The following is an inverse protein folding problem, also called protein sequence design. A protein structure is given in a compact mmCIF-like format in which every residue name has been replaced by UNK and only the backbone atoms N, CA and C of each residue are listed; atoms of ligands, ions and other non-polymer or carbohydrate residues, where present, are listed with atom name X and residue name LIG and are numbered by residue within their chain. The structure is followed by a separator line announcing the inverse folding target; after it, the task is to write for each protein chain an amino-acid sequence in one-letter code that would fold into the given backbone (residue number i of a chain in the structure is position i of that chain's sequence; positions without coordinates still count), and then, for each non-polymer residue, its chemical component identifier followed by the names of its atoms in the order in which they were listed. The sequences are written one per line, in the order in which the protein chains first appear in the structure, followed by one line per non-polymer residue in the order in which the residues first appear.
data_IF_329463316480
#
_entry.id   IF_329463316480
#
_cell.length_a   1.000
_cell.length_b   1.000
_cell.length_c   1.000
_cell.angle_alpha   90.00
_cell.angle_beta   90.00
_cell.angle_gamma   90.00
#
_symmetry.space_group_name_H-M   'P 1'
#
loop_
_entity.id
_entity.type
_entity.pdbx_description
1 polymer ?
#
# COMPACT_ATOMS: atom_id res chain seq x y z
N UNK A 1 -22.54 9.61 31.01
CA UNK A 1 -22.75 8.62 32.20
C UNK A 1 -23.70 7.64 31.15
N UNK A 2 -23.35 6.34 30.40
CA UNK A 2 -24.16 5.44 29.86
C UNK A 2 -24.27 5.91 28.62
N UNK A 3 -23.52 4.86 27.30
CA UNK A 3 -23.30 3.53 27.32
C UNK A 3 -23.68 3.32 26.04
N UNK A 4 -22.43 2.40 25.14
CA UNK A 4 -22.96 1.65 24.04
C UNK A 4 -22.72 0.06 24.24
N UNK A 5 -23.88 0.17 23.30
CA UNK A 5 -23.54 -1.41 23.25
C UNK A 5 -22.92 -2.42 22.17
N UNK A 6 -21.87 -2.83 22.28
CA UNK A 6 -20.99 -3.70 21.79
C UNK A 6 -21.71 -5.21 21.49
N UNK A 7 -22.74 -4.84 20.77
CA UNK A 7 -23.22 -6.38 20.34
C UNK A 7 -22.50 -7.68 19.65
N UNK A 8 -22.02 -8.56 20.49
CA UNK A 8 -21.36 -9.71 20.34
C UNK A 8 -22.32 -10.32 19.45
N UNK A 9 -21.99 -10.78 18.34
CA UNK A 9 -22.36 -11.33 17.26
C UNK A 9 -22.25 -12.99 17.21
N UNK A 10 -22.55 -13.97 18.09
CA UNK A 10 -21.40 -15.21 18.34
C UNK A 10 -21.39 -15.68 16.84
N UNK A 11 -20.45 -16.37 16.55
CA UNK A 11 -19.52 -17.31 15.01
C UNK A 11 -20.26 -18.75 15.52
N UNK A 12 -21.09 -19.60 15.31
CA UNK A 12 -21.84 -20.47 15.79
C UNK A 12 -21.51 -21.64 15.22
N UNK A 13 -20.04 -22.79 15.24
CA UNK A 13 -19.31 -23.64 14.55
C UNK A 13 -20.60 -24.72 14.69
N UNK A 14 -20.87 -25.61 13.57
CA UNK A 14 -21.49 -26.95 13.69
C UNK A 14 -21.63 -27.17 12.20
N UNK A 15 -20.92 -28.56 11.56
CA UNK A 15 -21.65 -29.31 10.94
C UNK A 15 -20.44 -30.55 11.04
N UNK A 16 -20.61 -31.78 11.26
CA UNK A 16 -19.98 -32.79 11.85
C UNK A 16 -19.90 -34.02 10.38
N UNK A 17 -18.82 -34.35 10.45
CA UNK A 17 -18.74 -35.72 9.84
C UNK A 17 -19.27 -36.73 9.13
N UNK A 18 -19.10 -37.67 8.36
CA UNK A 18 -19.44 -38.50 8.11
C UNK A 18 -18.14 -39.69 7.07
N UNK A 19 -18.27 -40.99 7.66
CA UNK A 19 -17.28 -41.85 6.81
C UNK A 19 -16.30 -42.18 5.79
N UNK A 20 -14.77 -42.37 5.88
CA UNK A 20 -14.17 -43.57 4.87
C UNK A 20 -14.57 -44.90 5.09
N UNK A 21 -14.60 -45.53 4.05
CA UNK A 21 -12.89 -45.91 3.45
C UNK A 21 -12.70 -45.90 1.68
N UNK A 22 -11.63 -46.89 1.13
CA UNK A 22 -10.92 -47.59 1.55
C UNK A 22 -9.36 -48.09 0.66
N UNK A 23 -8.60 -48.74 1.30
CA UNK A 23 -7.66 -49.33 0.29
C UNK A 23 -7.16 -49.29 -1.14
N UNK A 24 -5.64 -49.25 -1.69
CA UNK A 24 -5.05 -49.47 -2.17
C UNK A 24 -3.33 -48.94 -2.11
N UNK A 25 -2.94 -50.11 -1.18
CA UNK A 25 -1.53 -51.15 -1.40
C UNK A 25 -1.16 -50.72 -2.57
N UNK A 26 0.18 -49.81 -2.00
CA UNK A 26 1.82 -50.53 -2.28
C UNK A 26 2.64 -49.65 -2.22
N UNK A 27 3.44 -50.20 -1.25
CA UNK A 27 4.75 -49.50 -1.34
C UNK A 27 5.32 -50.35 -2.66
N UNK A 28 7.15 -49.85 -3.03
CA UNK A 28 8.26 -50.73 -2.53
C UNK A 28 9.37 -49.09 -2.58
N UNK A 29 10.24 -49.46 -1.94
CA UNK A 29 10.87 -48.93 -1.38
C UNK A 29 12.45 -49.04 -2.80
N UNK A 30 13.19 -47.82 -2.75
CA UNK A 30 14.45 -47.45 -3.69
C UNK A 30 14.81 -45.99 -3.58
N UNK A 31 16.23 -46.12 -2.41
CA UNK A 31 16.78 -46.04 -3.11
C UNK A 31 17.47 -45.47 -3.79
N UNK A 32 18.71 -44.17 -3.80
CA UNK A 32 19.64 -43.66 -4.88
C UNK A 32 19.35 -41.96 -3.87
N UNK A 33 20.00 -41.66 -2.74
CA UNK A 33 21.71 -41.28 -2.55
C UNK A 33 22.33 -41.17 -3.91
N UNK A 34 23.00 -39.69 -4.10
CA UNK A 34 24.22 -39.53 -4.27
C UNK A 34 24.49 -39.47 -6.04
N UNK A 35 24.63 -38.37 -6.53
CA UNK A 35 25.84 -38.25 -7.33
C UNK A 35 26.39 -36.57 -6.55
N UNK A 36 27.44 -36.60 -7.01
CA UNK A 36 27.96 -34.99 -6.85
C UNK A 36 28.06 -33.87 -8.13
N UNK A 37 28.12 -32.67 -7.66
CA UNK A 37 28.77 -31.83 -9.10
C UNK A 37 29.76 -32.04 -9.28
N UNK A 38 29.86 -33.03 -10.85
CA UNK A 38 30.59 -33.20 -11.31
C UNK A 38 32.05 -32.26 -11.75
N UNK A 39 32.83 -32.36 -10.71
CA UNK A 39 34.08 -31.12 -11.00
C UNK A 39 34.88 -31.91 -12.42
N UNK A 40 34.47 -30.95 -13.35
CA UNK A 40 35.48 -31.10 -14.82
C UNK A 40 36.79 -30.27 -14.70
N UNK A 41 37.75 -31.24 -14.00
CA UNK A 41 39.02 -30.71 -13.91
C UNK A 41 39.71 -31.22 -15.20
N UNK A 42 39.51 -30.87 -16.54
CA UNK A 42 40.31 -30.95 -17.51
C UNK A 42 41.47 -30.12 -17.63
N UNK A 43 42.79 -30.55 -17.16
CA UNK A 43 44.00 -29.88 -17.64
C UNK A 43 44.66 -29.52 -18.49
N UNK A 44 45.46 -28.81 -18.55
CA UNK A 44 45.99 -27.91 -19.83
C UNK A 44 45.37 -27.30 -21.26
N UNK A 45 45.70 -26.29 -22.18
CA UNK A 45 47.18 -25.98 -22.01
C UNK A 45 47.20 -24.45 -21.30
N UNK A 46 48.52 -23.87 -21.87
CA UNK A 46 48.90 -22.41 -21.53
C UNK A 46 49.33 -22.37 -23.04
N UNK A 47 48.40 -21.04 -23.55
CA UNK A 47 48.62 -20.43 -24.50
C UNK A 47 48.53 -19.03 -24.55
N UNK A 48 49.32 -18.03 -24.07
CA UNK A 48 49.20 -16.49 -23.88
C UNK A 48 48.96 -15.52 -25.12
N UNK A 49 47.68 -15.10 -25.76
CA UNK A 49 47.74 -14.38 -26.36
C UNK A 49 46.24 -13.81 -26.34
N UNK A 50 46.54 -12.19 -26.34
CA UNK A 50 45.43 -11.40 -27.00
C UNK A 50 43.85 -11.31 -26.78
N UNK A 51 43.47 -10.85 -25.84
CA UNK A 51 42.43 -9.82 -25.33
C UNK A 51 42.31 -9.62 -24.00
N UNK A 52 41.99 -8.43 -23.58
CA UNK A 52 41.38 -8.47 -22.56
C UNK A 52 39.94 -8.64 -22.07
N UNK A 53 39.54 -9.65 -21.95
CA UNK A 53 38.24 -9.92 -21.57
C UNK A 53 37.33 -8.88 -21.66
N UNK A 54 36.29 -8.41 -22.21
CA UNK A 54 35.54 -7.56 -21.77
C UNK A 54 34.59 -8.81 -21.15
N UNK A 55 34.63 -8.26 -19.36
CA UNK A 55 33.41 -8.98 -18.47
C UNK A 55 32.25 -9.16 -19.65
N UNK A 56 31.59 -10.67 -19.63
CA UNK A 56 30.61 -10.88 -19.55
C UNK A 56 29.66 -9.84 -19.18
N UNK A 57 29.17 -8.98 -20.22
CA UNK A 57 27.77 -8.11 -19.71
C UNK A 57 27.26 -9.36 -19.34
N UNK A 58 27.01 -9.17 -17.61
CA UNK A 58 25.42 -10.12 -18.05
C UNK A 58 24.11 -9.65 -17.88
N UNK A 59 23.57 -10.58 -19.28
CA UNK A 59 22.44 -10.06 -19.87
C UNK A 59 21.80 -9.50 -18.86
N UNK A 60 21.24 -8.40 -19.02
CA UNK A 60 20.72 -6.98 -17.95
C UNK A 60 19.70 -7.93 -17.62
N UNK A 61 19.58 -8.64 -16.37
CA UNK A 61 18.51 -9.69 -15.66
C UNK A 61 17.43 -9.18 -16.11
N UNK A 62 16.21 -9.49 -17.00
CA UNK A 62 14.93 -8.87 -17.84
C UNK A 62 13.99 -8.38 -16.27
N UNK A 63 13.89 -6.97 -16.06
CA UNK A 63 13.80 -5.97 -15.42
C UNK A 63 12.73 -6.96 -15.00
N UNK A 64 12.18 -7.55 -13.67
CA UNK A 64 11.12 -8.47 -13.32
C UNK A 64 9.77 -6.95 -13.44
N UNK A 65 8.48 -8.23 -14.10
CA UNK A 65 7.71 -7.81 -14.71
C UNK A 65 7.25 -6.50 -13.42
N UNK A 66 7.17 -5.34 -13.70
CA UNK A 66 6.57 -4.16 -12.19
C UNK A 66 5.70 -4.43 -11.73
N UNK A 67 5.56 -5.11 -10.72
CA UNK A 67 3.87 -5.84 -9.68
C UNK A 67 3.25 -4.74 -10.20
N UNK A 68 2.33 -5.15 -10.93
CA UNK A 68 0.57 -4.37 -10.89
C UNK A 68 0.78 -3.42 -9.53
N UNK A 69 0.57 -2.22 -9.53
CA UNK A 69 0.17 -1.12 -8.84
C UNK A 69 -1.02 -1.51 -7.43
N UNK A 70 -0.63 -2.12 -6.74
CA UNK A 70 -1.68 -2.17 -5.61
C UNK A 70 -2.69 -1.38 -5.71
N UNK A 71 -3.57 -1.11 -5.33
CA UNK A 71 -5.17 -0.12 -5.61
C UNK A 71 -4.65 0.85 -3.77
N UNK A 72 -3.77 0.51 -2.76
CA UNK A 72 -3.21 1.41 -2.18
C UNK A 72 -2.28 2.22 -2.79
N UNK A 73 -1.15 1.95 -3.86
CA UNK A 73 -0.57 2.94 -4.55
C UNK A 73 -0.97 3.80 -5.54
N UNK A 74 -2.22 3.14 -5.91
CA UNK A 74 -2.46 3.91 -7.16
C UNK A 74 -3.70 5.26 -5.93
N UNK A 75 -4.42 4.53 -4.85
CA UNK A 75 -4.71 5.41 -3.71
C UNK A 75 -3.75 6.55 -3.61
N UNK A 76 -2.58 6.33 -3.44
CA UNK A 76 -1.66 7.40 -3.20
C UNK A 76 -1.18 8.10 -3.93
N UNK A 77 -0.74 7.66 -4.91
CA UNK A 77 -0.72 8.42 -6.27
C UNK A 77 -1.64 9.50 -6.35
N UNK A 78 -2.94 8.88 -6.44
CA UNK A 78 -4.40 9.66 -6.68
C UNK A 78 -4.20 10.44 -5.85
N UNK A 79 -4.09 10.46 -4.50
CA UNK A 79 -3.86 11.26 -3.15
C UNK A 79 -2.96 12.48 -3.33
N UNK A 80 -2.08 12.03 -3.67
CA UNK A 80 -0.33 12.82 -3.93
C UNK A 80 -1.40 14.20 -5.14
N UNK A 81 -1.84 13.74 -6.14
CA UNK A 81 -2.06 14.65 -7.50
C UNK A 81 -3.96 15.44 -6.85
N UNK A 82 -4.39 14.77 -6.28
CA UNK A 82 -5.37 15.34 -5.41
C UNK A 82 -5.11 16.95 -4.35
N UNK A 83 -4.50 16.49 -3.22
CA UNK A 83 -3.50 17.41 -2.48
C UNK A 83 -2.95 18.62 -3.39
N UNK A 84 -2.25 18.12 -4.18
CA UNK A 84 -1.47 19.27 -5.10
C UNK A 84 -2.64 20.51 -6.00
N UNK A 85 -3.51 19.66 -6.22
CA UNK A 85 -5.01 20.22 -6.63
C UNK A 85 -5.74 21.12 -6.15
N UNK A 86 -5.62 20.65 -5.32
CA UNK A 86 -6.50 21.59 -3.65
C UNK A 86 -5.61 22.76 -3.04
N UNK A 87 -4.31 22.75 -3.31
CA UNK A 87 -3.26 23.58 -3.06
C UNK A 87 -3.37 24.84 -4.06
N UNK A 88 -3.30 24.19 -5.47
CA UNK A 88 -3.27 25.14 -6.53
C UNK A 88 -4.21 26.03 -6.57
N UNK A 89 -5.69 25.48 -5.88
CA UNK A 89 -7.31 25.77 -5.87
C UNK A 89 -8.11 25.69 -7.36
N UNK A 90 -7.52 24.61 -7.67
CA UNK A 90 -8.15 23.84 -8.92
C UNK A 90 -9.02 22.49 -8.86
N UNK A 91 -9.69 22.25 -9.44
CA UNK A 91 -10.28 21.35 -9.44
C UNK A 91 -10.55 19.87 -10.79
N UNK A 92 -9.82 18.73 -11.12
CA UNK A 92 -9.79 18.35 -12.26
C UNK A 92 -11.20 16.83 -12.53
N UNK A 93 -12.07 18.02 -12.84
CA UNK A 93 -13.66 17.15 -12.29
C UNK A 93 -13.90 16.04 -13.53
N UNK A 94 -12.85 15.22 -14.10
CA UNK A 94 -12.04 13.93 -14.59
C UNK A 94 -11.88 12.90 -13.71
N UNK A 95 -11.35 13.06 -12.74
CA UNK A 95 -10.66 12.66 -11.85
C UNK A 95 -11.50 12.21 -10.54
N UNK A 96 -12.60 13.05 -10.58
CA UNK A 96 -14.10 12.76 -9.75
C UNK A 96 -15.34 12.61 -10.00
N UNK A 97 -16.05 11.99 -9.61
CA UNK A 97 -17.63 11.58 -9.47
C UNK A 97 -18.07 13.06 -10.17
N UNK A 98 -19.30 13.50 -10.75
CA UNK A 98 -19.85 14.67 -10.68
C UNK A 98 -20.49 15.40 -9.74
N UNK A 99 -21.24 14.97 -8.71
CA UNK A 99 -21.46 14.86 -7.62
C UNK A 99 -19.77 15.62 -6.76
N UNK A 100 -19.24 14.57 -6.28
CA UNK A 100 -17.94 15.35 -5.48
C UNK A 100 -17.72 16.49 -6.16
N UNK A 101 -17.18 16.22 -7.68
CA UNK A 101 -16.38 17.45 -8.46
C UNK A 101 -16.96 19.15 -8.10
N UNK A 102 -18.54 18.86 -8.15
CA UNK A 102 -19.52 20.11 -7.91
C UNK A 102 -19.07 20.23 -6.09
N UNK A 103 -19.43 19.42 -5.43
CA UNK A 103 -18.95 20.21 -3.93
C UNK A 103 -17.84 20.17 -4.14
N UNK A 104 -16.36 19.91 -4.09
CA UNK A 104 -15.00 20.40 -4.37
C UNK A 104 -14.90 21.66 -4.81
N UNK A 105 -15.20 22.20 -5.69
CA UNK A 105 -15.77 23.21 -6.15
C UNK A 105 -16.37 24.67 -5.77
N UNK A 106 -16.71 23.96 -5.11
CA UNK A 106 -17.83 24.64 -4.06
C UNK A 106 -17.16 25.34 -2.55
N UNK A 107 -16.43 24.04 -2.39
CA UNK A 107 -15.65 24.22 -1.25
C UNK A 107 -14.32 24.80 -1.11
N UNK A 108 -13.79 24.66 -2.54
CA UNK A 108 -12.44 24.91 -3.10
C UNK A 108 -11.90 26.76 -2.23
N UNK A 109 -12.51 27.31 -2.41
CA UNK A 109 -11.92 28.91 -1.65
C UNK A 109 -12.07 28.77 -0.32
N UNK A 110 -12.39 27.92 0.61
CA UNK A 110 -12.24 27.91 2.03
C UNK A 110 -11.62 26.64 2.18
N UNK A 111 -11.20 25.57 1.49
CA UNK A 111 -10.33 24.46 1.71
C UNK A 111 -8.87 25.24 1.31
N UNK A 112 -8.75 25.52 0.33
CA UNK A 112 -7.07 26.10 -0.24
C UNK A 112 -5.91 26.62 0.74
N UNK A 113 -6.74 28.23 1.57
CA UNK A 113 -6.10 28.65 2.61
C UNK A 113 -5.59 27.79 3.60
N UNK A 114 -6.60 26.61 3.64
CA UNK A 114 -6.56 25.55 4.94
C UNK A 114 -5.08 24.87 4.47
N UNK A 115 -5.19 24.20 3.52
CA UNK A 115 -3.97 23.62 2.82
C UNK A 115 -2.53 24.02 2.95
N UNK A 116 -2.85 25.38 2.13
CA UNK A 116 -1.81 26.26 1.77
C UNK A 116 -1.06 26.75 3.38
N UNK A 117 -1.89 26.84 4.28
CA UNK A 117 -1.37 27.11 6.01
C UNK A 117 -0.48 25.96 6.65
N UNK A 118 -1.26 24.84 6.04
CA UNK A 118 -0.17 23.60 6.51
C UNK A 118 1.65 23.70 5.96
N UNK A 119 2.01 24.12 4.78
CA UNK A 119 2.90 24.28 4.03
C UNK A 119 3.16 23.20 3.03
N UNK A 120 4.31 22.45 2.78
CA UNK A 120 5.13 21.68 1.99
C UNK A 120 4.42 20.05 2.26
N UNK A 121 4.04 19.41 1.71
CA UNK A 121 3.89 17.73 2.06
C UNK A 121 5.22 16.83 2.14
N UNK A 122 5.42 16.65 3.73
CA UNK A 122 6.42 15.98 3.61
C UNK A 122 6.55 14.42 3.62
N UNK A 123 5.47 13.86 3.87
CA UNK A 123 5.34 12.40 3.95
C UNK A 123 3.83 11.99 3.31
N UNK A 124 3.39 10.60 2.88
CA UNK A 124 2.36 10.02 2.53
C UNK A 124 2.13 9.03 3.16
N UNK A 125 1.94 8.57 3.75
CA UNK A 125 1.58 7.10 4.74
C UNK A 125 0.20 6.28 4.16
N UNK A 126 0.68 5.36 4.16
CA UNK A 126 -0.89 4.23 3.92
C UNK A 126 -1.30 3.87 4.90
N UNK A 127 -2.15 3.75 5.67
CA UNK A 127 -2.30 3.40 7.16
C UNK A 127 -3.19 2.40 6.77
N UNK A 128 -3.48 1.75 5.87
CA UNK A 128 -4.62 0.75 5.38
C UNK A 128 -5.19 1.12 4.32
N UNK A 129 -6.10 0.00 3.94
CA UNK A 129 -7.71 0.48 3.18
C UNK A 129 -9.23 -0.61 4.10
N UNK A 130 -9.95 0.34 4.41
CA UNK A 130 -11.12 0.01 4.76
C UNK A 130 -12.46 -0.10 4.06
N UNK A 131 -12.98 -0.95 3.88
CA UNK A 131 -14.20 -1.02 2.47
C UNK A 131 -13.94 -0.20 1.07
N UNK A 132 -12.62 -0.25 0.43
CA UNK A 132 -12.58 -0.30 -0.61
C UNK A 132 -12.12 1.57 -0.59
N UNK A 133 -12.39 2.02 0.79
CA UNK A 133 -11.51 3.62 0.77
C UNK A 133 -10.38 3.42 1.43
N UNK A 134 -9.05 3.88 0.56
CA UNK A 134 -7.80 3.79 1.09
C UNK A 134 -7.55 5.11 2.17
N UNK A 135 -6.99 4.58 3.61
CA UNK A 135 -6.60 5.92 4.61
C UNK A 135 -5.08 5.72 4.62
N UNK A 136 -5.12 7.18 4.72
CA UNK A 136 -3.24 8.00 4.55
C UNK A 136 -3.55 8.92 5.76
N UNK A 137 -2.35 8.82 5.72
CA UNK A 137 -1.55 10.20 7.13
C UNK A 137 -1.05 10.76 6.07
N UNK A 138 -1.30 12.31 5.46
CA UNK A 138 -0.25 12.89 4.88
C UNK A 138 0.12 14.27 6.28
N UNK A 139 1.61 14.18 6.11
CA UNK A 139 2.60 15.04 7.15
C UNK A 139 3.00 16.11 5.87
N UNK A 140 2.52 17.44 6.40
CA UNK A 140 3.02 19.13 6.30
C UNK A 140 3.46 19.31 6.68
N UNK A 141 4.63 20.54 6.61
CA UNK A 141 5.58 20.74 7.27
C UNK A 141 5.08 21.69 8.76
N UNK A 142 3.88 21.94 8.64
CA UNK A 142 3.40 22.71 10.04
C UNK A 142 1.74 21.36 10.43
N UNK A 143 1.37 20.78 9.97
CA UNK A 143 0.41 19.91 10.13
C UNK A 143 0.27 18.36 10.13
N UNK A 144 -0.12 17.48 10.67
CA UNK A 144 -0.70 16.15 10.49
C UNK A 144 -2.06 16.23 10.01
N UNK A 145 -2.42 15.75 9.09
CA UNK A 145 -3.81 15.16 8.44
C UNK A 145 -4.12 13.80 7.38
N UNK A 146 -4.96 13.13 8.16
CA UNK A 146 -5.63 12.01 7.89
C UNK A 146 -6.72 12.29 6.51
N UNK A 147 -6.64 11.37 5.70
CA UNK A 147 -7.08 11.41 4.56
C UNK A 147 -7.84 10.00 4.33
N UNK A 148 -8.82 10.25 3.59
CA UNK A 148 -9.42 8.60 3.19
C UNK A 148 -9.97 9.36 1.25
N UNK A 149 -9.74 7.81 0.90
CA UNK A 149 -10.28 7.95 -0.63
C UNK A 149 -10.45 6.62 -1.08
N UNK A 150 -12.00 6.85 -1.13
CA UNK A 150 -12.75 5.79 -2.29
C UNK A 150 -13.12 6.21 -3.62
N UNK A 151 -12.56 4.81 -4.39
CA UNK A 151 -11.99 4.62 -5.48
C UNK A 151 -13.59 4.16 -6.48
N UNK A 152 -14.76 4.36 -7.23
CA UNK A 152 -15.40 3.86 -7.64
C UNK A 152 -14.64 2.46 -8.84
N UNK A 153 -15.67 1.88 -9.69
CA UNK A 153 -15.56 0.93 -10.20
C UNK A 153 -14.77 1.21 -11.54
N UNK A 154 -15.40 2.29 -11.96
CA UNK A 154 -14.48 3.00 -12.70
C UNK A 154 -13.34 3.50 -13.06
N UNK A 155 -12.44 3.62 -11.19
CA UNK A 155 -11.46 4.21 -11.21
C UNK A 155 -11.50 5.68 -10.84
N UNK A 156 -12.59 6.31 -10.65
CA UNK A 156 -13.19 7.99 -10.09
C UNK A 156 -12.97 7.79 -8.78
N UNK A 157 -12.59 9.30 -8.02
CA UNK A 157 -12.95 9.15 -6.52
C UNK A 157 -14.64 9.38 -6.54
N UNK A 158 -14.95 8.50 -5.47
CA UNK A 158 -15.89 8.47 -5.03
C UNK A 158 -16.60 8.98 -4.19
N UNK A 159 -16.01 9.32 -3.55
CA UNK A 159 -15.71 9.64 -1.81
C UNK A 159 -13.98 10.22 -1.77
N UNK A 160 -14.01 11.61 -0.76
CA UNK A 160 -12.82 12.32 -0.94
C UNK A 160 -13.12 12.45 0.85
N UNK A 161 -12.45 12.21 1.70
CA UNK A 161 -12.59 13.06 3.32
C UNK A 161 -11.30 13.29 4.02
N UNK A 162 -11.28 14.41 4.56
CA UNK A 162 -10.32 15.06 4.90
C UNK A 162 -10.35 15.39 6.42
N UNK A 163 -9.92 15.10 7.25
CA UNK A 163 -10.15 15.44 8.73
C UNK A 163 -8.18 16.13 9.06
N UNK A 164 -8.84 16.95 9.99
CA UNK A 164 -7.19 17.46 11.12
C UNK A 164 -6.72 15.99 11.83
N UNK A 165 -5.75 15.82 11.68
CA UNK A 165 -5.13 14.43 12.84
C UNK A 165 -5.78 15.08 13.99
N UNK A 166 -5.80 14.53 14.99
CA UNK A 166 -6.19 15.24 16.90
C UNK A 166 -4.51 15.72 16.99
N UNK A 167 -4.47 16.30 17.88
CA UNK A 167 -2.89 16.89 17.85
C UNK A 167 -2.67 15.93 19.29
N UNK A 168 -1.24 15.40 18.94
CA UNK A 168 -0.63 15.02 19.85
C UNK A 168 -0.42 15.19 20.96
N UNK A 169 -0.70 16.52 21.33
CA UNK A 169 -0.57 16.72 22.60
C UNK A 169 -1.55 17.42 23.11
N UNK A 170 -2.98 17.24 24.01
CA UNK A 170 -3.60 17.55 24.65
C UNK A 170 -3.32 16.96 26.02
N UNK A 171 -2.70 16.64 26.29
CA UNK A 171 -1.72 16.44 27.39
C UNK A 171 -1.54 17.43 27.98
N UNK A 172 -1.85 18.46 28.67
CA UNK A 172 -1.76 19.70 29.78
C UNK A 172 -0.40 19.06 30.52
N UNK A 173 0.72 20.01 30.08
CA UNK A 173 1.56 19.63 30.94
C UNK A 173 1.11 20.58 32.37
N UNK A 174 0.37 19.62 33.26
CA UNK A 174 0.07 20.74 34.53
C UNK A 174 1.08 20.93 35.52
N UNK A 175 1.60 22.19 35.37
CA UNK A 175 2.42 22.65 36.47
C UNK A 175 2.47 21.68 37.82
N UNK A 176 3.53 21.09 38.22
CA UNK A 176 2.60 20.67 39.98
C UNK A 176 3.77 22.23 40.89
N UNK A 177 2.23 22.89 41.44
CA UNK A 177 2.36 23.11 42.51
C UNK A 177 0.76 23.60 43.11
N UNK A 178 0.41 23.08 44.17
CA UNK A 178 0.33 23.86 45.56
C UNK A 178 0.53 22.59 46.79
#
# INVERSE_FOLDING_TARGET
MTLSPRAVLMFTAALSALAAPAMAQTLPSAQSRSLAPSSGAAATLPNSFDAPVAAPVAPAAPAAPAAAPTEVAVAEATLRAVIEQLRAGEVDTTLYTADLAGRLKGQIATLQPILVGFGAVQSVEALGSEDGTGQFLVVFDEAATQWMIGLNEDGLIAALLFRPAPPESSTPNAPPAT
#
